data_IF_853459127461
#
_entry.id   IF_853459127461
#
_cell.length_a   1.000
_cell.length_b   1.000
_cell.length_c   1.000
_cell.angle_alpha   90.00
_cell.angle_beta   90.00
_cell.angle_gamma   90.00
#
_symmetry.space_group_name_H-M   'P 1'
#
loop_
_entity.id
_entity.type
_entity.pdbx_description
1 polymer ?
#
# COMPACT_ATOMS: atom_id res chain seq x y z
N UNK A 1 -18.06 1.03 -9.43
CA UNK A 1 -18.26 2.27 -8.57
C UNK A 1 -19.70 2.01 -7.72
N UNK A 2 -19.51 2.27 -6.31
CA UNK A 2 -21.22 2.09 -4.97
C UNK A 2 -21.55 3.43 -5.37
N UNK A 3 -22.92 3.49 -5.45
CA UNK A 3 -23.82 4.42 -5.33
C UNK A 3 -24.24 4.75 -4.36
N UNK A 4 -23.34 5.19 -3.20
CA UNK A 4 -23.44 5.10 -2.02
C UNK A 4 -22.15 6.18 -1.46
N UNK A 5 -22.26 7.79 -1.16
CA UNK A 5 -21.35 8.89 -0.54
C UNK A 5 -20.30 8.05 -0.36
N UNK A 6 -20.87 6.77 0.60
CA UNK A 6 -19.53 6.48 1.53
C UNK A 6 -19.34 4.64 1.44
N UNK A 7 -17.31 4.20 0.90
CA UNK A 7 -17.70 3.18 1.18
C UNK A 7 -17.90 2.22 1.67
N UNK A 8 -18.60 1.09 1.75
CA UNK A 8 -19.26 -0.40 2.59
C UNK A 8 -17.76 -0.49 3.60
N UNK A 9 -16.86 -0.67 3.37
CA UNK A 9 -15.55 -0.65 4.01
C UNK A 9 -15.67 0.41 5.14
N UNK A 10 -15.56 1.22 4.27
CA UNK A 10 -15.22 3.13 5.03
C UNK A 10 -16.89 3.10 5.96
N UNK A 11 -17.32 2.84 5.59
CA UNK A 11 -18.60 2.74 6.92
C UNK A 11 -18.92 1.76 7.57
N UNK A 12 -18.22 0.68 7.37
CA UNK A 12 -18.15 -0.18 8.66
C UNK A 12 -17.78 0.06 9.92
N UNK A 13 -18.31 0.20 10.92
CA UNK A 13 -17.91 0.15 12.66
C UNK A 13 -16.77 -0.86 12.93
N UNK A 14 -16.92 -2.21 12.60
CA UNK A 14 -16.24 -2.98 12.37
C UNK A 14 -14.85 -3.16 12.02
N UNK A 15 -14.78 -2.22 11.70
CA UNK A 15 -13.49 -2.22 10.36
C UNK A 15 -12.26 -1.00 11.76
N UNK A 16 -11.04 -1.35 12.01
CA UNK A 16 -10.08 -0.44 12.82
C UNK A 16 -9.64 0.90 11.17
N UNK A 17 -10.58 1.73 11.54
CA UNK A 17 -9.96 3.33 11.01
C UNK A 17 -8.93 3.75 11.06
N UNK A 18 -8.20 3.27 12.31
CA UNK A 18 -6.91 3.81 12.52
C UNK A 18 -5.69 3.02 12.02
N UNK A 19 -6.15 2.11 11.41
CA UNK A 19 -4.94 2.08 10.14
C UNK A 19 -5.34 1.99 8.66
N UNK A 20 -4.55 2.07 7.78
CA UNK A 20 -5.01 2.78 6.34
C UNK A 20 -3.71 1.64 5.35
N UNK A 21 -4.49 1.00 4.53
CA UNK A 21 -3.56 0.27 3.82
C UNK A 21 -3.90 0.93 2.44
N UNK A 22 -2.53 1.19 1.82
CA UNK A 22 -1.93 2.12 0.88
C UNK A 22 -1.90 1.39 -0.54
N UNK A 23 -3.03 1.65 -1.34
CA UNK A 23 -2.83 0.63 -2.73
C UNK A 23 -2.77 1.43 -3.75
N UNK A 24 -2.52 0.82 -5.07
CA UNK A 24 -2.66 1.39 -6.23
C UNK A 24 -3.75 1.68 -7.20
N UNK A 25 -4.32 0.29 -6.99
CA UNK A 25 -5.34 0.37 -7.69
C UNK A 25 -6.85 -0.30 -7.05
N UNK A 26 -8.33 -0.19 -7.53
CA UNK A 26 -9.14 -1.00 -7.23
C UNK A 26 -8.89 -2.24 -6.85
N UNK A 27 -8.34 -3.46 -8.01
CA UNK A 27 -7.72 -4.35 -8.23
C UNK A 27 -7.48 -4.86 -6.82
N UNK A 28 -6.15 -4.67 -6.72
CA UNK A 28 -5.30 -4.54 -5.40
C UNK A 28 -6.15 -4.33 -4.37
N UNK A 29 -6.94 -3.72 -4.15
CA UNK A 29 -7.69 -3.47 -2.81
C UNK A 29 -8.79 -4.88 -2.49
N UNK A 30 -9.20 -5.47 -4.04
CA UNK A 30 -9.99 -5.94 -3.70
C UNK A 30 -9.30 -8.08 -3.25
N UNK A 31 -8.15 -7.72 -4.01
CA UNK A 31 -7.44 -8.91 -4.08
C UNK A 31 -6.90 -9.09 -2.40
N UNK A 32 -6.30 -7.95 -1.58
CA UNK A 32 -6.33 -8.35 -0.26
C UNK A 32 -8.03 -8.72 0.58
N UNK A 33 -8.90 -7.76 0.35
CA UNK A 33 -10.10 -7.90 0.78
C UNK A 33 -10.74 -9.27 0.92
N UNK A 34 -10.26 -10.00 -0.39
CA UNK A 34 -10.56 -11.61 -0.22
C UNK A 34 -10.23 -12.42 0.54
N UNK A 35 -8.67 -11.93 1.10
CA UNK A 35 -8.08 -12.93 2.03
C UNK A 35 -9.20 -12.74 3.55
N UNK A 36 -9.89 -11.70 3.66
CA UNK A 36 -10.82 -12.12 4.87
C UNK A 36 -9.31 -11.33 6.11
N UNK A 37 -8.66 -10.90 6.20
CA UNK A 37 -7.51 -11.36 7.06
C UNK A 37 -7.16 -10.05 7.71
N UNK A 38 -7.18 -8.85 6.68
CA UNK A 38 -7.11 -7.33 6.86
C UNK A 38 -8.21 -6.70 7.60
N UNK A 39 -8.85 -6.18 8.10
CA UNK A 39 -9.31 -5.66 9.17
C UNK A 39 -9.57 -4.29 9.18
N UNK A 40 -8.48 -3.08 8.51
CA UNK A 40 -8.54 -2.00 8.67
C UNK A 40 -9.12 -1.35 7.35
N UNK A 41 -9.09 0.15 7.09
CA UNK A 41 -9.25 0.48 5.65
C UNK A 41 -8.77 0.75 4.75
N UNK A 42 -8.71 1.24 3.09
CA UNK A 42 -8.04 0.93 1.96
C UNK A 42 -7.91 2.86 1.63
N UNK A 43 -6.95 3.19 1.18
CA UNK A 43 -6.83 4.21 0.70
C UNK A 43 -6.30 3.87 -1.36
N UNK A 44 -6.67 3.98 -2.46
CA UNK A 44 -6.32 3.68 -3.55
C UNK A 44 -6.03 4.80 -3.93
N UNK A 45 -4.77 4.98 -4.81
CA UNK A 45 -3.97 6.21 -4.99
C UNK A 45 -4.50 6.37 -6.40
N UNK A 46 -5.27 5.58 -7.64
CA UNK A 46 -5.82 5.26 -8.58
C UNK A 46 -4.25 5.76 -9.71
N UNK A 47 -3.24 4.93 -9.12
CA UNK A 47 -1.86 4.75 -10.08
C UNK A 47 -0.39 5.03 -9.14
N UNK A 48 0.07 5.15 -10.03
CA UNK A 48 2.17 5.44 -9.15
C UNK A 48 2.54 6.64 -9.70
N UNK A 49 3.63 7.14 -9.34
CA UNK A 49 4.42 8.28 -9.42
C UNK A 49 5.24 7.79 -10.76
N UNK A 50 5.01 8.15 -11.63
CA UNK A 50 5.88 7.58 -13.27
C UNK A 50 6.45 8.83 -13.90
N UNK A 51 7.94 9.12 -13.81
CA UNK A 51 8.46 10.25 -14.26
C UNK A 51 8.28 10.25 -15.61
N UNK A 52 8.22 8.67 -16.13
CA UNK A 52 8.71 8.51 -17.99
C UNK A 52 6.89 8.84 -18.11
N UNK A 53 6.08 9.00 -17.77
CA UNK A 53 5.05 9.18 -18.34
C UNK A 53 4.35 10.56 -17.80
N UNK A 54 5.07 11.58 -17.77
CA UNK A 54 4.92 12.65 -16.88
C UNK A 54 3.62 12.34 -15.46
N UNK A 55 4.07 11.73 -14.84
CA UNK A 55 2.72 11.21 -13.29
C UNK A 55 3.44 11.64 -12.57
N UNK A 56 3.10 12.83 -11.33
CA UNK A 56 3.37 13.34 -10.27
C UNK A 56 3.01 13.01 -9.36
N UNK A 57 2.92 13.11 -7.78
CA UNK A 57 2.32 13.20 -6.84
C UNK A 57 1.20 14.01 -6.80
N UNK A 58 1.01 15.02 -7.57
CA UNK A 58 -0.35 16.07 -8.21
C UNK A 58 -1.58 14.97 -8.70
N UNK A 59 -1.18 14.14 -9.51
CA UNK A 59 -1.97 12.93 -11.03
C UNK A 59 -2.02 11.70 -9.75
N UNK A 60 -1.81 11.41 -8.74
CA UNK A 60 -2.54 10.77 -8.39
C UNK A 60 -3.00 11.02 -6.97
N UNK A 61 -4.14 10.25 -6.06
CA UNK A 61 -5.20 10.48 -4.62
C UNK A 61 -3.84 10.67 -3.64
N UNK A 62 -2.53 11.07 -3.53
CA UNK A 62 -2.09 11.52 -2.44
C UNK A 62 -2.65 12.51 -1.68
N UNK A 63 -3.18 13.62 -2.51
CA UNK A 63 -3.71 14.98 -1.41
C UNK A 63 -5.11 14.72 -0.58
N UNK A 64 -5.54 13.24 -0.90
CA UNK A 64 -6.37 12.80 0.04
C UNK A 64 -6.17 12.38 1.10
N UNK A 65 -5.46 10.91 0.57
CA UNK A 65 -4.37 10.39 1.58
C UNK A 65 -4.10 11.40 2.60
N UNK A 66 -3.22 12.18 2.35
CA UNK A 66 -3.03 13.30 3.61
C UNK A 66 -4.29 13.97 4.01
N UNK A 67 -4.93 14.21 3.23
CA UNK A 67 -5.99 14.77 4.69
C UNK A 67 -6.86 13.83 5.34
N UNK A 68 -6.61 12.26 5.21
CA UNK A 68 -6.66 11.54 6.06
C UNK A 68 -6.22 11.34 7.46
N UNK A 69 -4.55 11.30 6.92
CA UNK A 69 -3.77 11.75 7.68
C UNK A 69 -4.05 12.38 9.37
N UNK A 70 -5.01 13.58 9.27
CA UNK A 70 -4.55 14.22 9.88
C UNK A 70 -5.81 13.66 10.86
N UNK A 71 -6.29 12.66 11.26
CA UNK A 71 -7.30 12.12 11.84
C UNK A 71 -6.07 11.62 12.66
N UNK A 72 -6.90 10.21 13.95
CA UNK A 72 -5.94 9.45 14.65
C UNK A 72 -6.19 8.44 13.89
N UNK A 73 -4.64 8.32 13.23
CA UNK A 73 -4.11 7.14 12.57
C UNK A 73 -2.57 6.77 13.11
N UNK A 74 -2.80 5.30 13.23
CA UNK A 74 -1.40 5.06 14.20
C UNK A 74 -0.71 4.37 12.80
N UNK A 75 -0.71 3.46 11.90
CA UNK A 75 -0.43 2.66 11.02
C UNK A 75 -0.95 3.14 9.94
N UNK A 76 0.33 3.47 8.77
CA UNK A 76 -0.75 3.34 7.46
C UNK A 76 1.07 2.16 6.50
N UNK A 77 -0.13 1.19 6.36
CA UNK A 77 0.50 0.00 5.36
C UNK A 77 0.79 0.25 3.71
N UNK A 78 2.03 0.66 3.27
CA UNK A 78 1.81 0.89 2.19
C UNK A 78 2.18 -0.37 0.94
N UNK A 79 1.16 -1.23 0.25
CA UNK A 79 0.92 -2.31 -0.51
C UNK A 79 0.80 -1.76 -2.02
N UNK A 80 1.76 -0.77 -2.11
CA UNK A 80 2.26 -0.79 -3.81
C UNK A 80 2.89 -1.69 -4.32
N UNK A 81 3.08 -1.65 -5.12
CA UNK A 81 3.52 -2.43 -6.44
C UNK A 81 5.16 -2.75 -6.32
N UNK A 82 5.83 -4.35 -6.05
CA UNK A 82 7.25 -3.81 -5.86
C UNK A 82 8.25 -3.47 -7.23
N UNK A 83 7.36 -2.69 -8.57
CA UNK A 83 7.56 -1.81 -9.94
C UNK A 83 8.70 -0.97 -9.03
N UNK A 84 9.40 -0.23 -10.18
CA UNK A 84 10.03 0.75 -9.94
C UNK A 84 8.92 2.62 -9.40
N UNK A 85 8.09 2.26 -9.96
CA UNK A 85 6.77 3.54 -9.94
C UNK A 85 6.48 3.14 -8.79
N UNK A 86 5.76 1.80 -8.38
CA UNK A 86 5.33 1.32 -6.99
C UNK A 86 6.60 1.66 -5.79
N UNK A 87 7.40 1.50 -5.94
CA UNK A 87 8.88 1.87 -5.02
C UNK A 87 9.14 3.46 -5.02
N UNK A 88 8.91 3.96 -5.90
CA UNK A 88 9.05 5.54 -6.28
C UNK A 88 7.84 5.93 -5.54
N UNK A 89 6.52 5.30 -6.02
CA UNK A 89 5.64 5.97 -4.46
C UNK A 89 5.78 5.80 -3.73
N UNK A 90 5.83 4.65 -2.92
CA UNK A 90 6.16 4.23 -1.80
C UNK A 90 7.44 4.95 -0.69
N UNK A 91 8.24 4.76 -1.69
CA UNK A 91 9.53 5.56 -1.06
C UNK A 91 9.22 7.12 -0.93
N UNK A 92 7.98 8.24 -2.11
CA UNK A 92 7.62 8.92 -1.60
C UNK A 92 6.75 9.43 -0.27
N UNK A 93 5.50 8.39 -0.40
CA UNK A 93 4.41 8.46 0.68
C UNK A 93 5.39 8.29 1.98
N UNK A 94 5.92 7.35 1.99
CA UNK A 94 6.78 7.32 3.68
C UNK A 94 7.99 8.37 4.14
N UNK A 95 8.10 9.37 3.09
CA UNK A 95 9.28 10.84 3.12
C UNK A 95 8.03 11.50 3.79
N UNK A 96 6.57 11.33 3.36
CA UNK A 96 5.93 12.72 3.64
C UNK A 96 5.30 12.44 5.51
N UNK A 97 4.53 10.94 5.14
CA UNK A 97 4.22 10.35 6.25
C UNK A 97 4.82 10.19 7.78
N UNK A 98 6.07 10.08 7.47
CA UNK A 98 7.44 10.22 8.79
C UNK A 98 7.59 11.24 9.85
N UNK A 99 7.22 12.12 9.38
CA UNK A 99 7.42 13.48 10.09
C UNK A 99 6.15 13.66 10.73
N UNK A 100 5.40 13.47 10.65
CA UNK A 100 3.82 12.95 11.58
C UNK A 100 3.96 11.48 12.55
N UNK A 101 4.71 11.23 12.61
CA UNK A 101 4.80 10.59 14.00
C UNK A 101 3.98 9.12 13.53
N UNK A 102 3.38 8.81 12.35
CA UNK A 102 2.31 7.42 11.99
C UNK A 102 3.09 6.58 11.90
N UNK A 103 3.10 5.37 11.99
CA UNK A 103 3.98 4.04 12.13
C UNK A 103 3.64 3.80 10.66
N UNK A 104 4.93 3.90 9.93
CA UNK A 104 5.14 3.29 8.22
C UNK A 104 5.27 1.91 8.16
N UNK A 105 4.77 1.07 7.52
CA UNK A 105 4.35 -0.70 7.32
C UNK A 105 4.58 -0.58 5.78
N UNK A 106 5.38 -1.59 5.25
CA UNK A 106 5.60 -1.83 3.76
C UNK A 106 5.28 -3.31 3.89
N UNK A 107 4.70 -4.14 2.99
CA UNK A 107 3.42 -5.61 2.61
C UNK A 107 5.51 -6.05 1.94
N UNK A 108 5.69 -7.53 2.65
CA UNK A 108 6.74 -8.00 2.52
C UNK A 108 7.12 -8.07 1.06
N UNK A 109 8.22 -8.39 0.42
CA UNK A 109 8.36 -8.42 -1.14
C UNK A 109 9.58 -9.63 -1.31
N UNK A 110 9.20 -10.55 -2.31
CA UNK A 110 10.23 -11.87 -2.30
C UNK A 110 9.39 -12.77 -2.65
N UNK A 111 10.03 -13.72 -2.56
CA UNK A 111 9.85 -15.65 -3.18
C UNK A 111 8.42 -15.59 -3.04
N UNK A 112 7.30 -15.73 -3.86
CA UNK A 112 6.01 -16.23 -3.84
C UNK A 112 6.09 -17.41 -2.64
N UNK A 113 4.82 -17.61 -1.75
CA UNK A 113 4.55 -19.30 -1.12
C UNK A 113 4.45 -20.71 -2.85
N UNK A 114 5.13 -21.18 -2.47
CA UNK A 114 4.95 -22.49 -3.51
C UNK A 114 6.00 -22.10 -5.15
N UNK A 115 6.79 -21.02 -5.01
CA UNK A 115 7.59 -20.94 -6.07
C UNK A 115 9.18 -21.20 -6.24
N UNK A 116 9.46 -22.29 -6.89
CA UNK A 116 10.76 -22.86 -6.86
C UNK A 116 11.45 -22.12 -7.19
N UNK A 117 12.86 -21.88 -6.44
CA UNK A 117 13.92 -20.52 -6.33
C UNK A 117 14.64 -20.85 -7.70
N UNK A 118 14.52 -21.96 -8.20
CA UNK A 118 15.61 -21.79 -9.52
C UNK A 118 15.09 -21.04 -11.06
N UNK A 119 13.47 -21.25 -10.19
CA UNK A 119 12.47 -20.46 -11.48
C UNK A 119 12.44 -18.92 -11.06
N UNK A 120 13.11 -18.14 -9.86
CA UNK A 120 13.00 -16.94 -9.54
C UNK A 120 14.23 -15.98 -10.14
N UNK A 121 13.87 -14.81 -10.53
CA UNK A 121 14.56 -14.19 -10.78
C UNK A 121 16.09 -13.21 -9.79
N UNK A 122 17.15 -12.91 -10.13
CA UNK A 122 18.14 -12.90 -9.05
C UNK A 122 17.71 -11.55 -8.26
N UNK A 123 16.51 -10.67 -8.46
CA UNK A 123 16.12 -9.50 -8.11
C UNK A 123 15.31 -9.97 -6.85
N UNK A 124 14.29 -10.40 -7.22
CA UNK A 124 13.24 -11.30 -6.34
C UNK A 124 14.03 -12.21 -4.85
N UNK A 125 15.36 -12.87 -5.32
CA UNK A 125 15.69 -13.52 -3.98
C UNK A 125 16.53 -12.55 -3.42
N UNK A 126 17.08 -11.70 -3.83
CA UNK A 126 18.13 -10.56 -3.36
C UNK A 126 16.86 -9.66 -2.48
N UNK A 127 15.85 -9.30 -2.65
CA UNK A 127 15.00 -8.97 -2.07
C UNK A 127 14.55 -9.82 -0.74
N UNK A 128 14.25 -11.10 -1.26
CA UNK A 128 13.48 -12.28 0.08
C UNK A 128 14.63 -11.98 0.74
N UNK A 129 16.15 -12.27 0.66
CA UNK A 129 17.58 -11.74 1.62
C UNK A 129 17.38 -10.90 2.60
N UNK A 130 17.52 -9.46 2.29
CA UNK A 130 16.98 -8.20 2.68
C UNK A 130 15.71 -8.08 3.58
N UNK A 131 14.65 -9.03 2.75
CA UNK A 131 13.54 -9.23 3.99
C UNK A 131 13.38 -10.00 4.97
N UNK A 132 14.46 -10.36 4.65
CA UNK A 132 14.15 -12.02 5.81
C UNK A 132 14.10 -11.56 7.24
N UNK A 133 13.60 -12.34 8.21
CA UNK A 133 13.40 -12.48 9.57
C UNK A 133 13.44 -13.45 10.25
N UNK A 134 14.16 -12.15 11.34
CA UNK A 134 14.66 -13.22 12.97
C UNK A 134 13.91 -14.21 13.81
N UNK A 135 14.07 -15.25 14.20
CA UNK A 135 12.96 -15.90 14.92
C UNK A 135 13.36 -15.96 16.24
#
# INVERSE_FOLDING_TARGET
MTDSDICPICSSDKRDKKQIMVVENSRDMSAYEHTGKYSGVYHVLHGAISPMLGIGPDDIRLKELMARLKDDIEEVIIATNSSLEGETTATYITKLIKPLGIKVSRIASGVPVGGDIENIDEVTLLRALDGRIIL
#
